data_IF_690674407077
#
_entry.id   IF_690674407077
#
_cell.length_a   1.000
_cell.length_b   1.000
_cell.length_c   1.000
_cell.angle_alpha   90.00
_cell.angle_beta   90.00
_cell.angle_gamma   90.00
#
_symmetry.space_group_name_H-M   'P 1'
#
loop_
_entity.id
_entity.type
_entity.pdbx_description
1 polymer ?
#
# COMPACT_ATOMS: atom_id res chain seq x y z
N UNK A 1 -8.76 -22.17 -6.45
CA UNK A 1 -7.81 -21.24 -7.30
C UNK A 1 -9.10 -20.20 -8.25
N UNK A 2 -9.18 -19.24 -7.71
CA UNK A 2 -9.61 -18.20 -8.31
C UNK A 2 -9.31 -17.03 -9.43
N UNK A 3 -9.33 -17.37 -10.27
CA UNK A 3 -8.62 -16.80 -11.88
C UNK A 3 -9.19 -15.83 -12.33
N UNK A 4 -9.09 -14.66 -12.02
CA UNK A 4 -9.18 -13.09 -12.43
C UNK A 4 -8.68 -12.34 -13.28
N UNK A 5 -9.01 -11.80 -14.64
CA UNK A 5 -8.60 -11.20 -14.99
C UNK A 5 -7.75 -9.47 -14.65
N UNK A 6 -7.76 -8.78 -13.03
CA UNK A 6 -7.58 -8.02 -12.85
C UNK A 6 -7.22 -8.74 -11.24
N UNK A 7 -5.91 -8.74 -10.89
CA UNK A 7 -5.56 -9.89 -9.42
C UNK A 7 -5.61 -8.61 -8.89
N UNK A 8 -5.76 -7.38 -8.40
CA UNK A 8 -6.40 -6.40 -7.76
C UNK A 8 -7.37 -6.88 -7.10
N UNK A 9 -8.60 -6.51 -7.97
CA UNK A 9 -10.02 -6.53 -7.79
C UNK A 9 -10.38 -7.91 -7.20
N UNK A 10 -9.88 -8.88 -7.42
CA UNK A 10 -10.24 -10.11 -6.77
C UNK A 10 -9.62 -10.23 -4.96
N UNK A 11 -7.89 -10.11 -5.11
CA UNK A 11 -7.64 -9.65 -3.90
C UNK A 11 -8.54 -8.88 -2.66
N UNK A 12 -9.04 -7.48 -3.65
CA UNK A 12 -9.56 -6.72 -2.56
C UNK A 12 -10.93 -7.11 -2.57
N UNK A 13 -11.71 -8.13 -3.10
CA UNK A 13 -13.22 -9.04 -3.12
C UNK A 13 -12.64 -10.05 -1.60
N UNK A 14 -12.02 -10.65 -1.74
CA UNK A 14 -11.36 -11.31 -0.94
C UNK A 14 -11.36 -10.98 0.74
N UNK A 15 -10.73 -9.62 0.65
CA UNK A 15 -10.67 -8.94 1.91
C UNK A 15 -11.93 -8.64 2.35
N UNK A 16 -12.80 -8.36 1.23
CA UNK A 16 -14.27 -7.59 1.80
C UNK A 16 -14.80 -9.02 2.36
N UNK A 17 -15.21 -9.75 1.49
CA UNK A 17 -15.57 -11.49 1.91
C UNK A 17 -15.20 -11.88 3.50
N UNK A 18 -14.15 -11.91 3.54
CA UNK A 18 -13.63 -12.79 4.82
C UNK A 18 -13.24 -11.64 5.54
N UNK A 19 -13.26 -10.58 6.08
CA UNK A 19 -13.24 -9.33 6.72
C UNK A 19 -11.42 -9.84 7.45
N UNK A 20 -10.55 -9.43 6.26
CA UNK A 20 -9.17 -9.22 6.70
C UNK A 20 -8.51 -8.08 7.36
N UNK A 21 -8.05 -8.34 7.62
CA UNK A 21 -7.92 -7.50 8.70
C UNK A 21 -6.14 -6.54 8.22
N UNK A 22 -5.32 -7.13 7.20
CA UNK A 22 -4.28 -7.07 6.58
C UNK A 22 -4.07 -7.58 5.20
N UNK A 23 -3.20 -7.06 4.45
CA UNK A 23 -2.67 -7.54 3.50
C UNK A 23 -1.42 -7.31 2.47
N UNK A 24 -0.55 -8.89 3.67
CA UNK A 24 0.87 -8.82 2.98
C UNK A 24 0.80 -8.82 1.37
N UNK A 25 1.68 -8.49 0.93
CA UNK A 25 2.23 -8.58 -1.00
C UNK A 25 3.81 -7.96 -0.83
N UNK A 26 4.43 -8.93 -1.34
CA UNK A 26 5.79 -9.02 -1.75
C UNK A 26 6.08 -8.17 -2.95
N UNK A 27 6.90 -6.48 -2.62
CA UNK A 27 7.39 -6.05 -3.68
C UNK A 27 9.10 -6.37 -4.03
N UNK A 28 9.35 -6.59 -5.18
CA UNK A 28 10.19 -6.70 -5.60
C UNK A 28 11.41 -5.21 -5.71
N UNK A 29 12.49 -5.48 -5.03
CA UNK A 29 13.69 -4.61 -5.51
C UNK A 29 14.43 -5.10 -6.34
N UNK A 30 14.57 -4.71 -7.41
CA UNK A 30 16.07 -4.84 -8.60
C UNK A 30 17.07 -3.84 -8.32
N UNK A 31 18.14 -4.83 -7.98
CA UNK A 31 19.27 -4.69 -7.88
C UNK A 31 19.79 -3.65 -8.25
N UNK A 32 19.56 -3.14 -9.52
CA UNK A 32 20.20 -1.25 -10.05
C UNK A 32 19.39 -0.49 -9.72
N UNK A 33 18.14 -0.52 -9.21
CA UNK A 33 17.41 0.63 -8.54
C UNK A 33 17.26 0.21 -7.19
N UNK A 34 17.66 1.05 -6.45
CA UNK A 34 17.53 1.18 -5.43
C UNK A 34 16.16 1.62 -4.37
N UNK A 35 15.32 2.29 -5.17
CA UNK A 35 14.25 2.43 -4.94
C UNK A 35 13.22 1.20 -5.75
N UNK A 36 12.19 0.49 -4.48
CA UNK A 36 11.26 -0.65 -4.71
C UNK A 36 10.57 -0.43 -6.01
N UNK A 37 9.90 -0.99 -6.83
CA UNK A 37 9.64 -0.82 -7.76
C UNK A 37 8.03 -1.34 -7.64
N UNK A 38 7.18 -0.56 -7.80
CA UNK A 38 6.12 -1.09 -7.79
C UNK A 38 5.10 -1.28 -9.10
N UNK A 39 4.55 -2.42 -9.35
CA UNK A 39 3.33 -3.05 -10.56
C UNK A 39 2.44 -2.25 -10.71
N UNK A 40 1.60 -1.83 -12.13
CA UNK A 40 0.33 -1.46 -11.47
C UNK A 40 -0.79 -2.04 -10.27
N UNK A 41 -0.51 -3.34 -10.26
CA UNK A 41 -1.39 -3.93 -9.24
C UNK A 41 -1.45 -3.50 -7.54
N UNK A 42 0.13 -3.46 -7.38
CA UNK A 42 0.41 -2.75 -5.87
C UNK A 42 0.37 -1.38 -5.92
N UNK A 43 -0.07 -0.51 -6.98
CA UNK A 43 -0.46 0.81 -6.50
C UNK A 43 -2.28 0.75 -6.33
N UNK A 44 -2.56 0.11 -7.22
CA UNK A 44 -4.18 -0.81 -6.82
C UNK A 44 -4.84 -0.90 -5.61
N UNK A 45 -3.96 -1.71 -4.69
CA UNK A 45 -4.00 -2.07 -3.41
C UNK A 45 -3.44 -0.92 -2.72
N UNK A 46 -2.16 -0.51 -2.58
CA UNK A 46 -1.85 0.88 -1.92
C UNK A 46 -3.41 1.84 -2.04
N UNK A 47 -3.73 2.22 -2.69
CA UNK A 47 -5.40 3.17 -3.23
C UNK A 47 -6.50 2.71 -2.98
N UNK A 48 -6.86 1.43 -2.98
CA UNK A 48 -7.97 0.89 -3.39
C UNK A 48 -8.21 -0.41 -2.06
N UNK A 49 -7.48 -1.06 -1.42
CA UNK A 49 -7.82 -1.83 -0.41
C UNK A 49 -8.55 -1.15 0.78
N UNK A 50 -9.52 -1.66 1.61
CA UNK A 50 -9.98 -0.94 3.02
C UNK A 50 -8.90 -1.54 3.67
N UNK A 51 -8.64 -2.76 3.65
CA UNK A 51 -7.51 -3.06 4.90
C UNK A 51 -6.13 -2.07 4.96
N UNK A 52 -5.43 -2.09 5.57
CA UNK A 52 -4.00 -2.11 5.62
C UNK A 52 -3.37 -2.89 4.68
N UNK A 53 -2.58 -2.11 3.74
CA UNK A 53 -1.46 -3.07 2.69
C UNK A 53 0.22 -3.04 3.42
N UNK A 54 0.36 -3.88 3.75
CA UNK A 54 2.28 -4.21 4.13
C UNK A 54 2.89 -4.62 2.93
N UNK A 55 3.45 -3.69 2.30
CA UNK A 55 4.66 -4.06 1.05
C UNK A 55 5.59 -4.56 1.55
N UNK A 56 6.13 -6.02 1.51
CA UNK A 56 7.02 -6.37 2.14
C UNK A 56 8.14 -6.94 1.08
N UNK A 57 9.77 -6.13 1.17
CA UNK A 57 10.62 -5.83 0.30
C UNK A 57 11.08 -7.38 0.46
N UNK A 58 11.77 -7.90 -0.52
CA UNK A 58 12.89 -9.21 -0.65
C UNK A 58 13.91 -9.36 -0.03
N UNK A 59 13.98 -8.92 1.20
CA UNK A 59 15.22 -8.67 1.81
C UNK A 59 14.87 -8.64 3.91
N UNK A 60 15.42 -9.49 3.92
CA UNK A 60 15.76 -9.39 5.20
C UNK A 60 15.18 -8.31 6.40
N UNK A 61 14.52 -7.95 7.66
CA UNK A 61 14.61 -6.75 8.11
C UNK A 61 16.02 -6.63 8.62
N UNK A 62 16.79 -5.23 8.63
CA UNK A 62 17.81 -4.97 9.22
C UNK A 62 17.65 -5.60 10.73
N UNK A 63 19.19 -5.79 11.65
CA UNK A 63 19.30 -5.81 12.75
C UNK A 63 19.17 -4.37 13.64
N UNK A 64 18.16 -4.29 14.41
CA UNK A 64 17.52 -3.40 15.32
C UNK A 64 17.19 -2.09 14.29
N UNK A 65 16.50 -2.41 13.40
CA UNK A 65 15.51 -1.96 12.50
C UNK A 65 14.63 -1.21 13.03
N UNK A 66 14.12 0.05 12.36
CA UNK A 66 13.26 1.47 12.87
C UNK A 66 12.18 1.12 12.47
N UNK A 67 10.71 1.03 13.22
CA UNK A 67 9.51 1.63 12.53
C UNK A 67 9.65 3.34 12.15
N UNK A 68 9.56 3.57 10.92
CA UNK A 68 9.43 5.15 11.21
C UNK A 68 7.54 5.88 10.52
N UNK A 69 6.79 6.58 11.17
CA UNK A 69 5.75 6.91 11.13
C UNK A 69 5.82 8.43 10.35
N UNK A 70 5.57 8.19 9.28
CA UNK A 70 4.98 9.56 8.40
C UNK A 70 4.30 10.29 8.62
N UNK A 71 3.79 11.46 9.69
CA UNK A 71 2.58 12.14 10.00
C UNK A 71 2.28 13.70 9.06
N UNK A 72 1.01 13.72 8.99
CA UNK A 72 0.82 14.89 7.66
C UNK A 72 0.85 16.25 9.21
N UNK A 73 1.56 17.42 9.27
CA UNK A 73 1.26 17.83 10.38
C UNK A 73 0.80 19.52 9.56
N UNK A 74 0.63 19.48 8.44
CA UNK A 74 -0.13 20.68 8.32
C UNK A 74 -1.72 20.81 8.36
N UNK A 75 -2.50 22.00 8.56
CA UNK A 75 -3.90 22.57 9.15
C UNK A 75 -4.73 21.87 7.87
N UNK A 76 -5.62 20.65 8.49
CA UNK A 76 -6.89 20.40 7.80
C UNK A 76 -7.34 21.58 7.20
N UNK A 77 -7.42 22.42 7.54
CA UNK A 77 -8.63 23.90 7.24
C UNK A 77 -8.41 24.07 6.00
N UNK A 78 -9.72 24.37 5.17
CA UNK A 78 -9.82 24.53 3.75
C UNK A 78 -9.53 26.66 4.05
N UNK A 79 -8.33 27.11 4.22
CA UNK A 79 -8.28 28.51 4.23
C UNK A 79 -8.78 29.11 2.52
N UNK A 80 -9.59 28.56 1.82
CA UNK A 80 -9.96 29.00 0.64
C UNK A 80 -11.15 29.16 0.67
N UNK A 81 -11.91 30.53 1.05
CA UNK A 81 -13.29 30.49 0.40
C UNK A 81 -13.50 32.66 0.67
N UNK A 82 -12.55 33.47 0.77
CA UNK A 82 -12.95 34.87 0.61
C UNK A 82 -13.50 35.31 -0.59
N UNK A 83 -14.94 35.48 0.12
CA UNK A 83 -15.59 36.02 -1.23
C UNK A 83 -15.21 37.87 -1.02
N UNK A 84 -15.05 38.16 -2.29
CA UNK A 84 -14.91 39.80 -2.91
C UNK A 84 -16.25 39.69 -4.35
#
# INVERSE_FOLDING_TARGET
>A
MVWHNRPFEAIIQEVISDDHDLVLKMAHQHDRLEAVIFTPTDWHLLRKCPSPVWMVKDQPWPEGGKALVAVNLASEEPYHNAPE
#
